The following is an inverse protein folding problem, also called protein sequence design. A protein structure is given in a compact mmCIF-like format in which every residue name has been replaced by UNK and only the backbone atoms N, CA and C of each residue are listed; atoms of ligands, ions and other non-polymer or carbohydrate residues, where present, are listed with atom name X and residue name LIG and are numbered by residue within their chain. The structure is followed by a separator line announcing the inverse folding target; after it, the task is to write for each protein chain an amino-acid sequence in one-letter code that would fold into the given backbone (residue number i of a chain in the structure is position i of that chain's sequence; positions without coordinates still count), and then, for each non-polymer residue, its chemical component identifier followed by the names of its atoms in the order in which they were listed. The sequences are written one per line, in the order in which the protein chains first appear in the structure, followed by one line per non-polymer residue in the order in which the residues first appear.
data_IF_135014155613
#
_entry.id   IF_135014155613
#
_cell.length_a   1.000
_cell.length_b   1.000
_cell.length_c   1.000
_cell.angle_alpha   90.00
_cell.angle_beta   90.00
_cell.angle_gamma   90.00
#
_symmetry.space_group_name_H-M   'P 1'
#
loop_
_entity.id
_entity.type
_entity.pdbx_description
1 polymer ?
#
# COMPACT_ATOMS: atom_id res chain seq x y z
N UNK A 1 68.39 40.64 31.64
CA UNK A 1 66.82 40.42 32.25
C UNK A 1 66.02 40.57 31.05
N UNK A 2 65.63 39.31 30.82
CA UNK A 2 64.05 38.69 30.51
C UNK A 2 63.41 39.44 30.26
N UNK A 3 62.63 39.47 28.43
CA UNK A 3 61.45 39.31 27.77
C UNK A 3 60.82 38.72 27.84
N UNK A 4 59.51 38.10 28.67
CA UNK A 4 58.47 37.28 28.22
C UNK A 4 57.97 37.11 26.99
N UNK A 5 57.80 36.07 25.94
CA UNK A 5 56.93 35.46 25.16
C UNK A 5 55.67 35.43 25.39
N UNK A 6 55.00 35.95 24.89
CA UNK A 6 53.28 35.94 24.67
C UNK A 6 53.02 34.81 23.71
N UNK A 7 52.71 33.53 24.22
CA UNK A 7 52.63 32.63 23.58
C UNK A 7 50.11 32.79 23.38
N UNK A 8 50.32 32.96 21.92
CA UNK A 8 49.06 32.66 21.70
C UNK A 8 48.52 31.28 21.05
N UNK A 9 47.38 30.54 21.92
CA UNK A 9 47.05 29.49 21.67
C UNK A 9 45.67 29.41 21.36
N UNK A 10 45.71 28.82 20.06
CA UNK A 10 44.83 28.25 18.64
C UNK A 10 44.48 27.29 19.01
N UNK A 11 43.09 26.66 19.85
CA UNK A 11 42.07 25.70 19.97
C UNK A 11 41.50 25.71 18.86
N UNK A 12 41.75 24.62 17.94
CA UNK A 12 40.92 24.47 16.68
C UNK A 12 39.91 23.50 17.48
N UNK A 13 38.91 23.30 17.72
CA UNK A 13 37.42 22.54 17.54
C UNK A 13 36.96 21.48 16.23
N UNK A 14 38.03 20.41 16.03
CA UNK A 14 37.50 19.58 15.14
C UNK A 14 36.14 19.01 15.63
N UNK A 15 34.94 19.20 15.35
CA UNK A 15 34.02 18.43 15.17
C UNK A 15 33.86 17.25 14.89
N UNK A 16 33.98 16.04 15.07
CA UNK A 16 33.91 14.74 14.71
C UNK A 16 32.33 14.73 13.88
N UNK A 17 32.00 14.81 12.89
CA UNK A 17 30.81 14.30 12.27
C UNK A 17 30.46 12.95 12.02
N UNK A 18 29.90 12.35 12.90
CA UNK A 18 29.41 11.20 12.76
C UNK A 18 28.73 10.57 11.02
N UNK A 19 29.87 9.51 10.40
CA UNK A 19 28.84 9.22 9.15
C UNK A 19 27.14 8.98 9.40
N UNK A 20 26.74 9.25 9.12
CA UNK A 20 25.01 8.52 9.26
C UNK A 20 25.65 7.59 8.03
N UNK A 21 25.12 6.73 8.58
CA UNK A 21 25.01 4.82 7.62
C UNK A 21 23.81 4.86 6.96
N UNK A 22 23.47 5.76 5.67
CA UNK A 22 22.47 5.66 5.24
C UNK A 22 22.00 4.03 4.77
N UNK A 23 20.95 3.54 5.76
CA UNK A 23 20.72 2.18 4.86
C UNK A 23 20.72 1.77 3.78
N UNK A 24 21.04 0.82 3.25
CA UNK A 24 21.50 0.28 1.88
C UNK A 24 20.35 -0.34 1.20
N UNK A 25 19.23 1.00 0.67
CA UNK A 25 18.12 0.34 -0.02
C UNK A 25 18.20 -0.41 -1.13
N UNK A 26 18.07 -1.42 -1.38
CA UNK A 26 17.72 -2.20 -2.95
C UNK A 26 16.96 -1.47 -3.56
N UNK A 27 17.80 -1.62 -4.99
CA UNK A 27 16.06 -1.36 -6.03
C UNK A 27 14.60 -1.64 -5.56
N UNK A 28 13.61 -0.88 -5.61
CA UNK A 28 12.20 -1.21 -4.97
C UNK A 28 11.82 -1.73 -6.69
N UNK A 29 11.05 -2.80 -6.22
CA UNK A 29 10.22 -3.70 -7.88
C UNK A 29 9.04 -2.28 -8.11
N UNK A 30 8.93 -1.27 -7.10
CA UNK A 30 7.35 -0.08 -7.52
C UNK A 30 8.24 0.85 -7.73
N UNK A 31 7.66 1.76 -9.16
CA UNK A 31 8.14 2.97 -9.13
C UNK A 31 6.70 3.92 -8.95
N UNK A 32 7.20 5.17 -9.25
CA UNK A 32 6.45 6.66 -8.97
C UNK A 32 5.02 7.00 -9.92
N UNK A 33 4.19 6.42 -9.59
CA UNK A 33 2.78 6.79 -10.47
C UNK A 33 1.78 7.76 -9.82
N UNK A 34 1.45 8.79 -10.89
CA UNK A 34 0.58 9.87 -10.67
C UNK A 34 -1.11 9.38 -11.36
N UNK A 35 -1.85 9.46 -10.78
CA UNK A 35 -3.28 9.39 -11.12
C UNK A 35 -3.60 9.92 -11.78
N UNK A 36 -4.17 10.48 -13.09
CA UNK A 36 -4.78 11.40 -13.63
C UNK A 36 -6.15 11.87 -13.48
N UNK A 37 -6.76 10.37 -13.06
CA UNK A 37 -8.73 10.27 -12.53
C UNK A 37 -8.40 11.04 -10.88
N UNK A 38 -7.54 10.80 -9.94
CA UNK A 38 -8.02 11.06 -8.56
C UNK A 38 -6.69 12.03 -7.95
N UNK A 39 -5.78 12.59 -8.97
CA UNK A 39 -4.28 13.45 -8.71
C UNK A 39 -3.91 13.07 -7.38
N UNK A 40 -4.19 11.62 -7.02
CA UNK A 40 -3.25 10.67 -6.26
C UNK A 40 -1.55 10.37 -6.76
N UNK A 41 -0.68 10.41 -6.00
CA UNK A 41 0.58 9.97 -6.38
C UNK A 41 0.48 8.15 -5.91
N UNK A 42 1.33 7.25 -6.37
CA UNK A 42 1.14 6.29 -5.68
C UNK A 42 3.16 5.45 -6.09
N UNK A 43 2.83 4.44 -5.28
CA UNK A 43 3.81 3.48 -5.55
C UNK A 43 3.41 2.46 -6.33
N UNK A 44 3.57 2.35 -7.58
CA UNK A 44 2.84 1.24 -8.47
C UNK A 44 3.82 0.34 -8.72
N UNK A 45 3.25 -1.23 -8.69
CA UNK A 45 4.04 -2.42 -9.22
C UNK A 45 2.96 -2.75 -10.19
N UNK A 46 3.35 -3.70 -11.53
CA UNK A 46 3.33 -4.06 -12.54
C UNK A 46 3.67 -6.13 -12.50
N UNK A 47 2.41 -6.86 -12.05
CA UNK A 47 2.91 -8.44 -12.60
C UNK A 47 3.31 -8.87 -13.93
N UNK A 48 3.48 -10.06 -14.05
CA UNK A 48 3.58 -10.63 -15.03
C UNK A 48 2.18 -10.83 -15.51
N UNK A 49 1.28 -10.57 -15.03
CA UNK A 49 -0.08 -11.15 -15.33
C UNK A 49 -0.68 -9.46 -16.12
N UNK A 50 0.38 -8.81 -16.23
CA UNK A 50 0.08 -7.27 -16.68
C UNK A 50 -0.99 -6.93 -15.46
N UNK A 51 -1.18 -7.25 -14.51
CA UNK A 51 -2.07 -6.75 -13.27
C UNK A 51 -1.47 -5.52 -11.95
N UNK A 52 -1.66 -4.44 -12.32
CA UNK A 52 -1.09 -3.45 -11.32
C UNK A 52 -1.67 -3.06 -10.40
N UNK A 53 -0.68 -3.26 -9.21
CA UNK A 53 -1.45 -2.64 -7.86
C UNK A 53 -0.37 -1.27 -7.51
N UNK A 54 -1.05 -0.91 -6.83
CA UNK A 54 -1.00 0.97 -6.50
C UNK A 54 -1.17 0.79 -4.70
N UNK A 55 -0.41 1.68 -4.64
CA UNK A 55 -0.44 2.11 -2.75
C UNK A 55 -0.53 3.72 -2.68
N UNK A 56 -0.76 4.11 -2.29
CA UNK A 56 -0.45 5.32 -1.94
C UNK A 56 -1.07 6.05 -0.62
N UNK A 57 -0.23 6.91 0.61
CA UNK A 57 -0.08 6.73 1.62
C UNK A 57 -0.26 8.70 2.10
N UNK A 58 -0.41 8.94 2.95
CA UNK A 58 -0.24 10.54 3.40
C UNK A 58 0.90 11.00 3.53
N UNK A 59 1.40 12.34 3.64
CA UNK A 59 2.81 12.83 3.38
C UNK A 59 3.49 12.84 5.42
N UNK A 60 2.14 12.91 5.99
CA UNK A 60 2.65 13.24 7.37
C UNK A 60 1.96 12.04 7.74
N UNK A 61 3.21 11.08 8.42
CA UNK A 61 2.82 9.54 9.30
C UNK A 61 2.86 10.04 10.71
N UNK A 62 1.85 9.71 10.76
CA UNK A 62 1.64 9.15 13.08
C UNK A 62 2.49 8.07 13.04
N UNK A 63 2.57 9.00 14.79
CA UNK A 63 3.95 8.16 15.20
C UNK A 63 3.51 7.01 15.39
N UNK A 64 1.93 6.58 15.87
CA UNK A 64 1.86 5.31 16.25
C UNK A 64 1.41 4.31 14.81
N UNK A 65 1.90 5.06 13.65
CA UNK A 65 1.83 4.40 12.51
C UNK A 65 0.62 3.96 11.96
N UNK A 66 -0.61 4.48 12.43
CA UNK A 66 -2.14 4.05 12.47
C UNK A 66 -2.82 5.17 11.03
N UNK A 67 -3.12 5.10 10.19
CA UNK A 67 -3.55 6.25 9.41
C UNK A 67 -4.14 5.33 7.76
N UNK A 68 -4.83 5.98 7.30
CA UNK A 68 -5.16 5.79 5.99
C UNK A 68 -4.83 5.03 5.29
N UNK A 69 -4.91 4.53 4.23
CA UNK A 69 -4.32 4.15 2.66
C UNK A 69 -4.95 4.36 1.72
N UNK A 70 -4.50 4.67 0.46
CA UNK A 70 -5.47 3.71 -0.50
C UNK A 70 -4.78 2.76 -1.80
N UNK A 71 -5.56 1.85 -1.66
CA UNK A 71 -5.55 1.22 -2.94
C UNK A 71 -5.96 1.32 -4.24
N UNK A 72 -5.23 0.94 -4.87
CA UNK A 72 -5.24 0.66 -6.91
C UNK A 72 -5.33 -0.75 -7.14
N UNK A 73 -6.11 -1.34 -7.62
CA UNK A 73 -5.75 -2.28 -8.58
C UNK A 73 -6.78 -2.21 -9.33
N UNK A 74 -5.68 -2.81 -11.10
CA UNK A 74 -5.99 -2.71 -12.75
C UNK A 74 -5.26 -3.99 -12.94
N UNK A 75 -6.53 -4.58 -13.52
CA UNK A 75 -6.43 -5.94 -14.13
C UNK A 75 -7.05 -6.13 -15.27
N UNK A 76 -6.40 -7.02 -16.03
CA UNK A 76 -6.90 -7.44 -17.18
C UNK A 76 -8.62 -8.27 -17.13
N UNK A 77 -9.22 -7.81 -17.70
CA UNK A 77 -11.03 -8.53 -17.99
C UNK A 77 -11.26 -9.72 -17.86
N UNK A 78 -10.30 -10.65 -17.83
CA UNK A 78 -9.90 -12.09 -18.18
C UNK A 78 -9.94 -12.59 -16.37
N UNK A 79 -8.93 -11.72 -15.58
CA UNK A 79 -8.73 -11.76 -14.25
C UNK A 79 -10.28 -12.28 -13.41
N UNK A 80 -9.72 -13.51 -13.22
CA UNK A 80 -11.17 -13.93 -12.05
C UNK A 80 -11.49 -13.03 -10.78
N UNK A 81 -10.29 -12.88 -10.07
CA UNK A 81 -9.99 -11.94 -9.17
C UNK A 81 -8.93 -11.63 -8.84
N UNK A 82 -8.26 -10.33 -8.31
CA UNK A 82 -7.15 -9.70 -8.08
C UNK A 82 -6.83 -9.56 -6.17
N UNK A 83 -5.57 -10.24 -5.74
CA UNK A 83 -5.64 -9.84 -4.35
C UNK A 83 -4.39 -9.22 -3.46
N UNK A 84 -4.35 -8.46 -2.98
CA UNK A 84 -3.62 -7.40 -2.52
C UNK A 84 -3.09 -7.98 -0.90
N UNK A 85 -2.01 -7.98 -0.02
CA UNK A 85 -1.51 -8.58 0.42
C UNK A 85 -0.85 -7.35 1.53
N UNK A 86 -1.49 -6.67 3.00
CA UNK A 86 -0.49 -5.43 3.39
C UNK A 86 0.44 -6.30 3.75
N UNK A 87 0.00 -6.90 4.80
CA UNK A 87 1.57 -7.82 5.76
C UNK A 87 2.88 -8.20 4.40
N UNK A 88 2.92 -8.43 2.97
CA UNK A 88 3.88 -9.06 2.38
C UNK A 88 3.44 -10.56 2.57
N UNK A 89 2.88 -11.11 3.01
CA UNK A 89 2.05 -12.66 2.90
C UNK A 89 0.73 -12.86 2.93
N UNK A 90 0.20 -14.71 2.97
CA UNK A 90 -1.24 -14.70 3.10
C UNK A 90 -2.35 -14.47 4.39
N UNK A 91 -1.19 -15.08 5.56
CA UNK A 91 -2.27 -14.62 6.72
C UNK A 91 -1.80 -13.76 7.46
N UNK A 92 -2.94 -13.27 8.88
CA UNK A 92 -2.56 -12.90 9.66
C UNK A 92 -2.23 -11.40 9.63
N UNK A 93 -2.57 -10.71 8.34
CA UNK A 93 -2.35 -9.03 7.94
C UNK A 93 -4.21 -9.28 7.09
N UNK A 94 -4.64 -7.79 6.68
CA UNK A 94 -5.24 -7.30 5.95
C UNK A 94 -5.44 -7.50 4.47
N UNK A 95 -5.87 -8.49 3.82
CA UNK A 95 -6.17 -8.47 2.14
C UNK A 95 -7.45 -7.94 1.95
N UNK A 96 -7.27 -7.58 0.61
CA UNK A 96 -7.93 -6.74 -0.66
C UNK A 96 -8.37 -7.76 -1.76
N UNK A 97 -9.07 -8.20 -1.72
CA UNK A 97 -9.74 -9.11 -2.76
C UNK A 97 -10.68 -8.46 -3.73
N UNK A 98 -10.24 -8.23 -4.72
CA UNK A 98 -10.94 -7.64 -6.09
C UNK A 98 -11.31 -8.09 -7.56
N UNK A 99 -12.88 -8.56 -7.78
CA UNK A 99 -12.99 -8.80 -9.43
C UNK A 99 -14.01 -7.97 -9.86
N UNK A 100 -14.41 -8.05 -11.29
CA UNK A 100 -15.55 -7.40 -11.77
C UNK A 100 -16.52 -8.04 -11.62
N UNK A 101 -17.82 -7.02 -11.39
CA UNK A 101 -19.24 -7.82 -11.49
C UNK A 101 -19.78 -6.92 -12.35
N UNK A 102 -20.36 -7.45 -13.84
CA UNK A 102 -20.62 -6.68 -14.78
C UNK A 102 -19.81 -5.11 -15.22
N UNK A 103 -20.10 -4.53 -14.66
CA UNK A 103 -19.76 -3.24 -14.66
C UNK A 103 -19.39 -2.24 -13.94
N UNK A 104 -19.16 -3.01 -12.66
CA UNK A 104 -18.76 -2.61 -11.03
C UNK A 104 -18.01 -3.80 -10.87
N UNK A 105 -17.35 -2.96 -9.75
CA UNK A 105 -16.27 -3.37 -9.22
C UNK A 105 -16.38 -4.08 -7.91
N UNK A 106 -16.34 -5.11 -7.31
CA UNK A 106 -16.57 -5.90 -5.86
C UNK A 106 -15.04 -5.62 -5.26
N UNK A 107 -15.02 -4.94 -4.28
CA UNK A 107 -13.63 -5.11 -3.16
C UNK A 107 -13.97 -5.88 -1.77
N UNK A 108 -13.79 -6.46 -1.67
CA UNK A 108 -13.68 -7.90 -0.60
C UNK A 108 -12.61 -7.22 0.63
N UNK A 109 -13.14 -7.26 2.15
CA UNK A 109 -11.87 -7.36 3.06
C UNK A 109 -11.67 -8.36 3.60
N UNK A 110 -10.87 -9.15 3.98
CA UNK A 110 -10.63 -10.23 4.14
C UNK A 110 -9.43 -10.33 4.74
N UNK A 111 -9.35 -11.60 5.53
CA UNK A 111 -8.04 -12.30 6.37
C UNK A 111 -7.69 -13.43 6.18
N UNK A 112 -6.66 -14.10 6.35
CA UNK A 112 -6.68 -15.55 6.66
C UNK A 112 -6.04 -15.92 7.62
N UNK A 113 -6.23 -16.64 8.82
CA UNK A 113 -5.40 -17.26 9.90
C UNK A 113 -4.82 -18.70 9.37
N UNK A 114 -4.91 -19.37 8.17
CA UNK A 114 -4.32 -20.20 7.67
C UNK A 114 -4.45 -20.67 6.43
N UNK A 115 -3.73 -21.61 5.92
CA UNK A 115 -3.94 -21.67 4.30
C UNK A 115 -5.41 -22.36 4.12
N UNK A 116 -6.11 -21.44 3.46
CA UNK A 116 -7.69 -21.91 3.23
C UNK A 116 -8.64 -20.52 2.88
N UNK A 117 -9.43 -20.49 2.43
CA UNK A 117 -10.31 -18.98 1.79
C UNK A 117 -10.53 -18.20 2.88
N UNK A 118 -9.69 -17.32 2.19
CA UNK A 118 -9.77 -16.04 3.64
C UNK A 118 -11.46 -15.41 3.85
N UNK A 119 -11.96 -15.91 5.51
CA UNK A 119 -12.93 -15.61 5.75
C UNK A 119 -13.10 -13.92 5.66
N UNK A 120 -14.12 -13.16 6.01
CA UNK A 120 -14.35 -11.72 6.11
C UNK A 120 -13.73 -10.80 6.98
N UNK A 121 -13.26 -9.74 6.96
CA UNK A 121 -12.61 -9.06 7.95
C UNK A 121 -12.73 -7.81 8.34
N UNK A 122 -13.12 -7.68 9.78
CA UNK A 122 -13.99 -6.42 10.07
C UNK A 122 -13.28 -5.11 10.50
N UNK A 123 -11.84 -5.14 10.50
CA UNK A 123 -10.82 -4.36 11.52
C UNK A 123 -9.93 -3.33 10.33
N UNK A 124 -10.76 -4.17 8.71
CA UNK A 124 -9.87 -3.42 7.42
C UNK A 124 -11.55 -3.15 7.29
N UNK A 125 -11.71 -1.63 6.40
CA UNK A 125 -12.80 -0.98 5.66
C UNK A 125 -11.74 -0.37 4.87
N UNK A 126 -12.88 -1.17 3.07
CA UNK A 126 -12.53 -0.11 1.97
C UNK A 126 -13.94 0.38 1.80
N UNK A 127 -13.26 1.88 1.26
CA UNK A 127 -14.43 2.70 0.74
C UNK A 127 -13.96 2.95 -0.68
N UNK A 128 -14.84 2.60 -1.44
CA UNK A 128 -14.48 2.26 -3.04
C UNK A 128 -14.18 4.07 -3.14
N UNK A 129 -13.38 4.63 -4.51
CA UNK A 129 -13.68 5.62 -4.86
C UNK A 129 -14.32 5.75 -6.26
N UNK A 130 -15.14 6.70 -6.60
CA UNK A 130 -16.07 6.88 -7.80
C UNK A 130 -15.02 7.21 -8.81
N UNK A 131 -14.36 7.84 -8.60
CA UNK A 131 -12.76 8.21 -9.40
C UNK A 131 -11.75 7.35 -9.64
N UNK A 132 -11.60 7.15 -10.39
CA UNK A 132 -10.46 6.21 -10.61
C UNK A 132 -10.78 4.44 -10.08
N UNK A 133 -11.97 4.20 -10.65
CA UNK A 133 -12.79 3.18 -10.29
C UNK A 133 -13.91 2.91 -11.33
N UNK A 134 -13.55 1.42 -12.06
CA UNK A 134 -14.51 1.68 -13.61
C UNK A 134 -14.24 0.35 -14.28
N UNK A 135 -14.86 -0.48 -15.12
CA UNK A 135 -15.05 -1.88 -15.59
C UNK A 135 -15.14 -0.89 -17.46
N UNK A 136 -13.85 -1.67 -18.29
CA UNK A 136 -13.82 -1.45 -19.47
C UNK A 136 -13.59 -2.74 -20.47
N UNK A 137 -13.64 -2.60 -21.83
CA UNK A 137 -13.87 -3.92 -22.44
C UNK A 137 -12.17 -4.51 -22.11
N UNK A 138 -11.39 -4.40 -21.49
CA UNK A 138 -9.99 -4.84 -21.57
C UNK A 138 -10.02 -4.47 -19.99
N UNK A 139 -10.47 -4.08 -18.84
CA UNK A 139 -9.73 -4.06 -18.05
C UNK A 139 -10.92 -3.40 -16.71
N UNK A 140 -10.41 -3.93 -15.39
CA UNK A 140 -11.11 -3.46 -14.73
C UNK A 140 -10.13 -2.51 -13.67
N UNK A 141 -10.27 -1.88 -12.88
CA UNK A 141 -9.83 -0.64 -12.08
C UNK A 141 -10.80 -0.64 -10.94
N UNK A 142 -10.22 -0.94 -9.63
CA UNK A 142 -10.78 -0.01 -8.08
C UNK A 142 -9.95 0.72 -7.94
N UNK A 143 -9.86 1.60 -7.12
CA UNK A 143 -9.43 2.51 -6.58
C UNK A 143 -10.24 3.04 -4.96
N UNK A 144 -9.87 2.21 -3.81
CA UNK A 144 -10.19 2.35 -2.70
C UNK A 144 -9.37 3.02 -1.60
N UNK A 145 -10.05 4.00 -0.51
CA UNK A 145 -9.69 4.11 1.02
C UNK A 145 -9.62 2.99 1.72
N UNK A 146 -8.47 2.50 2.13
CA UNK A 146 -8.56 1.07 3.25
C UNK A 146 -7.76 2.11 4.38
N UNK A 147 -9.19 2.11 5.60
CA UNK A 147 -8.55 2.31 6.72
C UNK A 147 -8.11 0.83 7.95
N UNK A 148 -7.47 0.84 8.62
CA UNK A 148 -6.99 -0.15 9.10
C UNK A 148 -6.25 -1.32 8.18
N UNK A 149 -5.88 -0.74 7.40
CA UNK A 149 -4.62 -1.59 6.66
C UNK A 149 -3.15 -1.11 6.87
N UNK A 150 -2.94 -0.14 7.44
CA UNK A 150 -1.61 0.25 7.50
C UNK A 150 -1.34 -0.17 9.10
N UNK A 151 -1.70 -0.97 10.05
CA UNK A 151 -1.66 -1.53 11.29
C UNK A 151 -2.44 -2.42 11.40
N UNK A 152 -2.07 -3.63 11.96
CA UNK A 152 -3.40 -4.51 12.71
C UNK A 152 -2.65 -6.05 13.52
N UNK A 153 -3.20 -6.25 14.18
CA UNK A 153 -3.10 -7.54 14.98
C UNK A 153 -3.52 -6.83 16.57
N UNK A 154 -3.41 -7.47 17.23
CA UNK A 154 -3.76 -7.09 19.26
C UNK A 154 -2.51 -7.82 19.81
N UNK A 155 -2.89 -7.44 20.81
CA UNK A 155 -1.90 -7.89 22.07
C UNK A 155 -1.97 -9.48 22.06
N UNK A 156 -2.24 -10.24 21.49
CA UNK A 156 -2.16 -11.81 21.47
C UNK A 156 -1.34 -12.08 20.36
N UNK A 157 -1.72 -11.43 19.12
CA UNK A 157 -1.16 -11.98 17.59
C UNK A 157 0.21 -10.72 17.63
N UNK A 158 0.68 -9.55 18.23
CA UNK A 158 1.41 -8.59 17.76
C UNK A 158 0.64 -7.79 17.02
N UNK A 159 1.44 -6.79 16.75
CA UNK A 159 0.70 -5.18 16.43
C UNK A 159 1.86 -5.89 15.79
N UNK A 160 1.51 -5.54 14.02
CA UNK A 160 2.37 -5.18 12.69
C UNK A 160 1.59 -4.08 11.81
N UNK A 161 2.74 -3.32 11.49
CA UNK A 161 2.24 -2.21 10.66
C UNK A 161 3.63 -1.96 9.85
N UNK A 162 2.93 -1.03 9.28
CA UNK A 162 3.64 -0.38 7.52
C UNK A 162 4.37 0.93 8.15
N UNK A 163 5.42 1.16 8.33
CA UNK A 163 6.36 2.06 8.57
C UNK A 163 7.13 2.53 7.11
N UNK A 164 6.68 3.74 6.75
CA UNK A 164 7.26 4.02 4.95
C UNK A 164 8.37 4.91 5.00
N UNK A 165 9.11 4.76 6.15
CA UNK A 165 10.77 5.15 6.24
C UNK A 165 11.44 3.54 5.54
N UNK A 166 11.23 2.57 5.59
CA UNK A 166 11.95 1.41 5.10
C UNK A 166 10.99 0.94 4.05
N UNK A 167 11.95 0.25 2.83
CA UNK A 167 11.08 -0.63 1.85
C UNK A 167 10.35 -2.00 2.73
N UNK A 168 9.15 -2.03 2.27
CA UNK A 168 8.24 -3.19 2.61
C UNK A 168 7.59 -3.70 1.64
N UNK A 169 8.05 -5.02 2.07
CA UNK A 169 7.18 -6.19 1.08
C UNK A 169 5.97 -6.53 1.23
N UNK A 170 5.26 -6.31 -0.06
CA UNK A 170 3.77 -6.28 0.16
C UNK A 170 3.64 -7.65 -1.00
N UNK A 171 2.26 -8.15 -0.81
CA UNK A 171 2.21 -9.35 -1.54
C UNK A 171 1.02 -9.24 -2.57
N UNK A 172 1.23 -10.05 -3.49
CA UNK A 172 -0.51 -9.68 -4.33
C UNK A 172 -0.52 -11.27 -4.49
N UNK A 173 -1.98 -11.93 -5.36
CA UNK A 173 -2.14 -12.98 -5.84
C UNK A 173 -3.45 -12.77 -6.79
N UNK A 174 -3.68 -13.80 -7.70
CA UNK A 174 -4.82 -13.65 -8.28
C UNK A 174 -5.39 -14.99 -8.63
N UNK A 175 -6.48 -15.03 -9.57
CA UNK A 175 -7.15 -16.50 -9.57
C UNK A 175 -7.78 -15.84 -11.10
N UNK A 176 -7.68 -17.22 -12.28
CA UNK A 176 -8.63 -16.89 -13.45
C UNK A 176 -9.57 -17.33 -13.63
N UNK A 177 -10.14 -17.89 -12.57
CA UNK A 177 -11.56 -18.62 -11.81
C UNK A 177 -12.18 -17.57 -11.54
N UNK A 178 -13.03 -17.12 -12.07
CA UNK A 178 -14.12 -16.39 -11.55
C UNK A 178 -14.55 -16.43 -9.76
N UNK A 179 -14.97 -15.59 -8.93
CA UNK A 179 -15.71 -16.33 -7.65
C UNK A 179 -16.96 -16.66 -8.37
N UNK A 180 -17.27 -17.31 -6.44
CA UNK A 180 -18.68 -18.44 -6.60
C UNK A 180 -19.65 -17.28 -7.33
N UNK A 181 -20.35 -16.52 -6.70
CA UNK A 181 -21.50 -15.32 -6.61
C UNK A 181 -20.61 -13.60 -6.49
N UNK A 182 -20.23 -13.16 -7.85
CA UNK A 182 -19.92 -11.93 -8.26
C UNK A 182 -20.76 -11.03 -7.57
N UNK A 183 -21.94 -11.01 -7.57
CA UNK A 183 -22.15 -9.66 -6.40
C UNK A 183 -22.45 -9.71 -5.14
N UNK A 184 -21.53 -11.00 -4.33
CA UNK A 184 -21.64 -10.95 -2.79
C UNK A 184 -20.01 -10.91 -2.59
N UNK A 185 -20.22 -9.65 -1.84
CA UNK A 185 -18.55 -9.19 -1.33
C UNK A 185 -18.04 -10.11 -0.43
N UNK A 186 -18.98 -11.25 0.10
CA UNK A 186 -18.90 -12.56 0.98
C UNK A 186 -18.52 -13.58 0.26
N UNK A 187 -18.25 -13.82 -1.25
CA UNK A 187 -18.41 -14.49 -2.17
C UNK A 187 -17.00 -15.58 -1.85
N UNK A 188 -17.53 -16.86 -1.81
CA UNK A 188 -16.10 -17.74 -1.76
C UNK A 188 -15.28 -18.05 -3.28
N UNK A 189 -13.91 -18.44 -3.02
CA UNK A 189 -13.56 -18.37 -4.15
C UNK A 189 -12.26 -19.42 -4.13
N UNK A 190 -11.52 -19.84 -5.59
CA UNK A 190 -10.99 -20.85 -5.62
C UNK A 190 -9.48 -20.23 -5.39
N UNK A 191 -8.38 -21.27 -4.70
CA UNK A 191 -7.01 -20.77 -4.62
C UNK A 191 -6.34 -20.10 -5.90
N UNK A 192 -5.63 -19.42 -5.45
CA UNK A 192 -4.66 -18.38 -6.58
C UNK A 192 -3.87 -19.38 -7.75
N UNK A 193 -3.72 -18.84 -8.62
CA UNK A 193 -3.32 -19.53 -9.70
C UNK A 193 -1.48 -19.08 -9.96
N UNK A 194 -1.03 -18.05 -9.45
CA UNK A 194 0.06 -17.18 -9.13
C UNK A 194 -0.14 -16.33 -8.24
N UNK A 195 0.87 -15.90 -7.42
CA UNK A 195 1.24 -15.02 -7.02
C UNK A 195 2.98 -13.70 -6.21
N UNK A 196 2.71 -12.78 -5.91
CA UNK A 196 4.29 -12.72 -5.72
C UNK A 196 4.84 -11.58 -4.46
N UNK A 197 5.76 -11.02 -4.26
CA UNK A 197 6.54 -10.88 -3.25
C UNK A 197 7.03 -9.17 -3.44
N UNK A 198 6.94 -8.31 -4.42
CA UNK A 198 7.33 -7.16 -4.63
C UNK A 198 8.23 -6.36 -3.50
N UNK A 199 8.74 -5.75 -3.38
CA UNK A 199 9.41 -4.69 -2.83
C UNK A 199 8.98 -3.51 -3.11
N UNK A 200 8.22 -2.59 -1.86
CA UNK A 200 7.82 -1.20 -2.26
C UNK A 200 8.74 -0.54 -1.99
N UNK A 201 8.86 0.90 -2.18
CA UNK A 201 9.07 1.91 -1.95
C UNK A 201 8.24 3.28 -1.36
N UNK A 202 7.96 2.98 -0.47
CA UNK A 202 6.25 3.79 0.08
C UNK A 202 6.79 5.83 -0.01
N UNK A 203 8.06 5.43 0.31
CA UNK A 203 8.00 7.44 0.32
C UNK A 203 7.69 7.91 -0.61
N UNK A 204 7.88 7.64 -2.01
CA UNK A 204 7.51 8.33 -3.16
C UNK A 204 5.91 8.13 -3.39
N UNK A 205 4.97 7.45 -2.54
CA UNK A 205 4.05 7.59 -2.30
C UNK A 205 3.09 8.49 -1.45
N UNK A 206 3.79 9.52 -0.90
CA UNK A 206 3.40 10.55 -0.35
C UNK A 206 2.88 11.18 -0.82
N UNK A 207 1.63 11.52 -0.21
CA UNK A 207 0.30 12.69 -0.77
C UNK A 207 -0.10 13.62 0.60
N UNK A 208 0.45 15.20 -0.18
CA UNK A 208 0.41 16.67 0.55
C UNK A 208 -1.66 16.25 0.78
N UNK A 209 -1.61 16.80 2.10
CA UNK A 209 -3.45 17.04 2.30
C UNK A 209 -3.96 15.66 2.44
N UNK A 210 -3.52 14.46 2.39
CA UNK A 210 -4.08 13.09 1.90
C UNK A 210 -5.56 12.91 2.31
N UNK A 211 -5.93 13.42 3.68
CA UNK A 211 -7.29 13.20 4.23
C UNK A 211 -7.88 13.78 3.76
N UNK A 212 -7.74 15.30 3.09
CA UNK A 212 -8.71 15.99 2.45
C UNK A 212 -8.71 15.55 0.91
N UNK A 213 -7.93 15.61 0.57
CA UNK A 213 -7.80 14.81 -1.32
C UNK A 213 -9.09 13.71 -1.07
N UNK A 214 -8.55 12.61 -0.34
CA UNK A 214 -9.05 11.71 -0.17
C UNK A 214 -10.61 11.77 0.35
N UNK A 215 -11.05 12.46 1.19
CA UNK A 215 -12.61 12.76 1.62
C UNK A 215 -13.44 13.59 0.21
N UNK A 216 -12.48 14.43 -0.48
CA UNK A 216 -13.00 15.03 -1.50
C UNK A 216 -13.41 13.86 -2.43
N UNK A 217 -12.27 12.36 -2.84
CA UNK A 217 -13.01 12.02 -3.82
C UNK A 217 -14.07 10.76 -3.00
N UNK A 218 -14.21 10.57 -2.12
CA UNK A 218 -15.23 10.09 -1.37
C UNK A 218 -16.47 10.77 -1.74
N UNK A 219 -16.57 12.13 -1.82
CA UNK A 219 -18.04 12.82 -1.72
C UNK A 219 -18.22 12.64 -2.89
N UNK A 220 -17.15 12.82 -4.07
CA UNK A 220 -17.00 12.90 -5.45
C UNK A 220 -17.29 14.50 -6.20
N UNK A 221 -16.42 15.25 -5.46
CA UNK A 221 -15.80 16.31 -5.37
C UNK A 221 -14.80 16.58 -6.25
N UNK A 222 -14.53 18.04 -7.31
CA UNK A 222 -13.45 18.23 -7.80
C UNK A 222 -11.85 18.19 -6.45
N UNK A 223 -11.10 17.66 -6.94
CA UNK A 223 -9.94 17.75 -6.21
C UNK A 223 -8.72 18.66 -5.95
#
# INVERSE_FOLDING_TARGET
MHLPRVATSLASLLGASKPVLTPRQFEPDSSVYIDADTGLTFASYTSDRSIIFRVAIPDIIPADLIYDTVLQIVAPIDVGWAGFAWGGHMTYNPLGIAWANDKEVVLSPRIAYGYYSPPAYTDSHYTVLKKGTHVNATHFQVTAKCTGCSSWGDESTGISNIDPEYQTTLAYAYGNTKVDIPADVQSTFGIHDSLGHPIYDLAVAKNAAFAKKVAALVAGEET
#
